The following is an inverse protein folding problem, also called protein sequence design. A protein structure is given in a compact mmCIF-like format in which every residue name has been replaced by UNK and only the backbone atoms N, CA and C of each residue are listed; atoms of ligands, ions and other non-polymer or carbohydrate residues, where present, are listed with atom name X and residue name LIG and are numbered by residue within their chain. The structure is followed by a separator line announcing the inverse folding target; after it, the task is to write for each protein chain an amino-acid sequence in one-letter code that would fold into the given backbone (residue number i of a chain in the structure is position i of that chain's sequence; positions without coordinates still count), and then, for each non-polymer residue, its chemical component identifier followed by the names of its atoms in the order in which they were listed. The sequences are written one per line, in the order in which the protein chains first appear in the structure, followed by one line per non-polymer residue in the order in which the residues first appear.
data_IF_259916518223
#
_entry.id   IF_259916518223
#
_cell.length_a   1.000
_cell.length_b   1.000
_cell.length_c   1.000
_cell.angle_alpha   90.00
_cell.angle_beta   90.00
_cell.angle_gamma   90.00
#
_symmetry.space_group_name_H-M   'P 1'
#
loop_
_entity.id
_entity.type
_entity.pdbx_description
1 polymer ?
#
# COMPACT_ATOMS: atom_id res chain seq x y z
N UNK A 1 -16.21 -45.44 -10.60
CA UNK A 1 -16.61 -44.09 -10.72
C UNK A 1 -16.99 -42.94 -9.42
N UNK A 2 -16.09 -41.63 -9.64
CA UNK A 2 -17.52 -40.10 -9.73
C UNK A 2 -17.48 -40.44 -8.12
N UNK A 3 -16.00 -39.83 -6.72
CA UNK A 3 -16.23 -38.45 -6.34
C UNK A 3 -15.13 -37.13 -6.28
N UNK A 4 -15.09 -36.78 -7.20
CA UNK A 4 -13.82 -35.71 -6.90
C UNK A 4 -14.85 -34.41 -5.94
N UNK A 5 -14.39 -34.83 -4.57
CA UNK A 5 -14.67 -33.93 -3.62
C UNK A 5 -14.11 -33.11 -3.73
N UNK A 6 -14.76 -32.09 -4.39
CA UNK A 6 -14.41 -30.38 -4.47
C UNK A 6 -14.77 -30.25 -2.70
N UNK A 7 -14.06 -29.96 -1.91
CA UNK A 7 -13.67 -29.38 -0.49
C UNK A 7 -13.82 -28.44 -0.01
N UNK A 8 -14.47 -27.82 -1.70
CA UNK A 8 -14.64 -26.18 -1.20
C UNK A 8 -15.80 -25.80 -0.63
N UNK A 9 -16.17 -26.02 0.79
CA UNK A 9 -17.37 -25.85 1.50
C UNK A 9 -17.69 -24.44 1.24
N UNK A 10 -19.18 -23.21 0.72
CA UNK A 10 -18.71 -22.45 0.65
C UNK A 10 -18.86 -21.62 1.80
N UNK A 11 -18.72 -20.08 1.80
CA UNK A 11 -18.64 -19.96 2.73
C UNK A 11 -20.15 -19.38 3.48
N UNK A 12 -20.06 -20.17 5.39
CA UNK A 12 -21.33 -20.13 5.67
C UNK A 12 -21.71 -18.55 6.32
N UNK A 13 -22.82 -17.86 6.36
CA UNK A 13 -23.08 -16.64 7.04
C UNK A 13 -22.39 -16.31 8.11
N UNK A 14 -22.61 -17.61 9.38
CA UNK A 14 -22.08 -17.57 10.30
C UNK A 14 -20.25 -17.31 10.59
N UNK A 15 -20.02 -17.45 9.30
CA UNK A 15 -18.26 -17.82 9.51
C UNK A 15 -17.81 -16.12 8.52
N UNK A 16 -19.03 -15.56 7.49
CA UNK A 16 -18.59 -13.90 7.80
C UNK A 16 -18.86 -13.11 8.59
N UNK A 17 -19.74 -13.32 9.53
CA UNK A 17 -20.20 -13.10 10.82
C UNK A 17 -18.85 -12.65 11.80
N UNK A 18 -18.37 -14.14 12.03
CA UNK A 18 -17.38 -14.00 12.78
C UNK A 18 -15.98 -13.63 12.58
N UNK A 19 -15.83 -13.45 10.82
CA UNK A 19 -14.77 -12.99 10.41
C UNK A 19 -14.67 -11.30 10.62
N UNK A 20 -16.53 -10.81 10.57
CA UNK A 20 -16.47 -9.36 10.90
C UNK A 20 -16.00 -8.71 12.06
N UNK A 21 -16.63 -9.50 12.58
CA UNK A 21 -16.30 -9.08 14.52
C UNK A 21 -14.63 -9.27 14.64
N UNK A 22 -14.06 -10.48 14.44
CA UNK A 22 -12.75 -10.31 14.46
C UNK A 22 -12.24 -9.13 13.57
N UNK A 23 -12.20 -8.79 12.38
CA UNK A 23 -11.52 -7.87 11.48
C UNK A 23 -11.69 -6.53 12.31
N UNK A 24 -12.90 -6.46 13.06
CA UNK A 24 -13.29 -5.15 13.39
C UNK A 24 -12.25 -4.63 14.61
N UNK A 25 -12.45 -5.80 15.49
CA UNK A 25 -11.48 -5.99 16.62
C UNK A 25 -10.52 -5.78 16.65
N UNK A 26 -9.76 -6.14 15.89
CA UNK A 26 -8.63 -6.15 14.78
C UNK A 26 -8.21 -4.81 14.82
N UNK A 27 -8.64 -4.05 13.76
CA UNK A 27 -9.43 -2.36 13.07
C UNK A 27 -8.97 -1.52 14.30
N UNK A 28 -9.65 -1.97 15.31
CA UNK A 28 -10.18 -0.84 16.68
C UNK A 28 -8.58 -0.88 17.27
N UNK A 29 -8.62 -1.78 17.74
CA UNK A 29 -6.77 -2.54 18.36
C UNK A 29 -6.04 -1.42 17.62
N UNK A 30 -5.54 -1.79 16.61
CA UNK A 30 -4.32 -1.52 15.30
C UNK A 30 -4.78 0.36 15.12
N UNK A 31 -6.10 0.97 15.02
CA UNK A 31 -6.59 2.23 15.91
C UNK A 31 -5.49 2.91 16.98
N UNK A 32 -5.79 2.13 17.73
CA UNK A 32 -5.51 2.90 19.43
C UNK A 32 -3.91 2.54 19.23
N UNK A 33 -3.44 1.56 18.67
CA UNK A 33 -1.71 1.40 18.82
C UNK A 33 -1.05 2.16 18.32
N UNK A 34 -1.91 2.76 17.05
CA UNK A 34 -1.06 4.10 16.28
C UNK A 34 -1.28 5.47 17.05
N UNK A 35 -2.72 5.62 17.61
CA UNK A 35 -2.68 6.82 18.48
C UNK A 35 -1.77 6.64 19.61
N UNK A 36 -1.73 5.81 20.60
CA UNK A 36 -0.66 5.46 21.23
C UNK A 36 0.88 5.87 21.11
N UNK A 37 1.43 4.94 19.85
CA UNK A 37 2.27 5.82 19.21
C UNK A 37 3.05 7.02 18.32
N UNK A 38 1.54 7.51 18.63
CA UNK A 38 1.76 9.09 17.72
C UNK A 38 2.37 9.95 19.13
N UNK A 39 1.09 9.78 20.05
CA UNK A 39 1.35 10.71 21.34
C UNK A 39 2.58 10.28 21.93
N UNK A 40 3.41 9.10 21.71
CA UNK A 40 5.01 8.43 22.50
C UNK A 40 5.78 9.33 21.37
N UNK A 41 5.60 9.34 20.09
CA UNK A 41 6.08 9.69 19.75
C UNK A 41 6.37 11.57 19.83
N UNK A 42 5.03 12.04 19.85
CA UNK A 42 4.97 13.83 20.13
C UNK A 42 5.43 13.93 21.50
N UNK A 43 5.60 13.41 22.50
CA UNK A 43 5.82 13.52 24.00
C UNK A 43 7.90 13.68 23.77
N UNK A 44 8.10 12.19 23.08
CA UNK A 44 9.62 12.07 23.00
C UNK A 44 10.46 12.98 22.02
N UNK A 45 9.46 13.71 21.40
CA UNK A 45 10.04 15.12 20.62
C UNK A 45 10.18 16.68 21.32
N UNK A 46 8.81 16.64 22.26
CA UNK A 46 8.71 18.09 22.82
C UNK A 46 10.12 17.82 24.02
N UNK A 47 10.68 17.04 24.14
CA UNK A 47 11.43 16.49 25.07
C UNK A 47 12.95 17.32 24.61
N UNK A 48 13.29 18.49 25.57
CA UNK A 48 14.34 19.26 24.90
C UNK A 48 15.82 19.47 25.76
N UNK A 49 15.37 19.08 27.00
CA UNK A 49 16.50 18.79 27.74
C UNK A 49 17.70 17.54 27.69
N UNK A 50 18.14 17.83 26.43
CA UNK A 50 18.31 16.42 26.57
C UNK A 50 20.25 16.61 26.30
N UNK A 51 21.24 15.49 26.54
CA UNK A 51 23.00 15.95 25.99
C UNK A 51 23.16 15.25 25.08
N UNK A 52 23.80 14.75 24.46
CA UNK A 52 24.44 14.42 23.00
C UNK A 52 24.00 12.78 22.66
N UNK A 53 24.44 12.21 24.01
CA UNK A 53 23.77 10.35 24.18
C UNK A 53 22.14 10.39 24.12
N UNK A 54 21.08 11.05 24.93
CA UNK A 54 20.06 11.03 24.74
C UNK A 54 19.50 11.59 23.65
N UNK A 55 20.17 12.33 23.19
CA UNK A 55 19.88 12.46 21.75
C UNK A 55 19.86 11.57 20.52
N UNK A 56 20.88 10.63 20.20
CA UNK A 56 20.58 9.42 20.24
C UNK A 56 20.22 8.65 20.51
N UNK A 57 19.89 8.17 21.64
CA UNK A 57 18.36 6.74 21.89
C UNK A 57 17.25 7.32 21.29
N UNK A 58 17.07 8.99 21.83
CA UNK A 58 15.62 9.72 21.24
C UNK A 58 15.45 9.31 19.93
N UNK A 59 16.48 9.62 18.85
CA UNK A 59 16.38 9.45 17.42
C UNK A 59 16.16 7.77 17.06
N UNK A 60 16.81 6.67 18.11
CA UNK A 60 16.46 5.78 17.52
C UNK A 60 15.54 5.42 17.98
N UNK A 61 14.84 5.33 19.09
CA UNK A 61 13.38 5.49 19.53
C UNK A 61 12.40 5.84 18.53
N UNK A 62 12.29 7.39 18.11
CA UNK A 62 11.49 7.76 17.04
C UNK A 62 11.70 7.34 16.10
N UNK A 63 12.96 6.30 15.50
CA UNK A 63 12.33 5.24 13.89
C UNK A 63 12.12 4.44 14.04
N UNK A 64 12.15 3.45 15.53
CA UNK A 64 11.35 2.42 16.06
C UNK A 64 9.94 2.70 16.26
N UNK A 65 9.37 3.48 16.45
CA UNK A 65 8.41 3.99 16.69
C UNK A 65 7.32 4.52 15.49
N UNK A 66 8.17 5.18 14.21
CA UNK A 66 8.20 5.68 12.80
C UNK A 66 7.76 4.09 12.35
N UNK A 67 8.84 3.00 12.50
CA UNK A 67 8.78 1.49 11.87
C UNK A 67 7.13 0.97 12.37
N UNK A 68 7.30 0.97 13.74
CA UNK A 68 5.73 0.16 14.72
C UNK A 68 4.84 0.96 13.34
N UNK A 69 4.78 2.49 13.61
CA UNK A 69 3.59 2.74 13.30
C UNK A 69 3.30 2.68 11.43
N UNK A 70 4.42 2.70 10.70
CA UNK A 70 3.74 2.40 9.57
C UNK A 70 3.46 0.74 8.83
N UNK A 71 4.26 0.27 9.82
CA UNK A 71 3.44 -1.64 9.80
C UNK A 71 1.97 -1.85 10.24
N UNK A 72 1.77 -0.98 11.40
CA UNK A 72 0.40 -1.06 12.06
C UNK A 72 -0.19 -0.33 10.87
N UNK A 73 -0.05 0.38 10.52
CA UNK A 73 -0.87 1.43 9.40
C UNK A 73 -1.68 0.17 7.92
N UNK A 74 -0.34 -0.41 7.57
CA UNK A 74 -0.05 -1.07 6.65
C UNK A 74 -1.13 -2.37 7.04
N UNK A 75 -1.27 -2.59 8.24
CA UNK A 75 -2.33 -3.82 8.44
C UNK A 75 -3.60 -3.59 8.71
N UNK A 76 -3.60 -2.15 9.15
CA UNK A 76 -5.00 -1.34 9.28
C UNK A 76 -5.38 -1.37 7.88
N UNK A 77 -4.72 -0.94 7.01
CA UNK A 77 -5.26 -0.80 5.36
C UNK A 77 -6.02 -1.86 4.80
N UNK A 78 -5.13 -3.07 5.14
CA UNK A 78 -5.57 -4.42 5.16
C UNK A 78 -6.31 -4.72 5.63
N UNK A 79 -7.14 -4.81 7.00
CA UNK A 79 -8.20 -4.88 7.74
C UNK A 79 -9.34 -4.56 7.02
N UNK A 80 -9.24 -2.88 7.19
CA UNK A 80 -10.49 -2.43 6.52
C UNK A 80 -10.73 -2.48 5.00
N UNK A 81 -9.74 -3.11 4.17
CA UNK A 81 -9.84 -3.55 2.84
C UNK A 81 -10.79 -4.87 2.62
N UNK A 82 -10.39 -5.63 3.86
CA UNK A 82 -11.39 -6.95 4.29
C UNK A 82 -12.27 -7.07 4.68
N UNK A 83 -12.53 -5.81 5.50
CA UNK A 83 -14.14 -5.45 6.13
C UNK A 83 -15.18 -4.91 4.86
N UNK A 84 -14.23 -3.98 4.02
CA UNK A 84 -15.18 -3.48 2.92
C UNK A 84 -15.46 -4.60 1.67
N UNK A 85 -14.69 -6.01 1.47
CA UNK A 85 -15.07 -6.82 0.98
C UNK A 85 -16.40 -8.08 1.47
N UNK A 86 -16.07 -7.79 3.10
CA UNK A 86 -17.36 -8.59 3.30
C UNK A 86 -18.58 -7.70 3.29
N UNK A 87 -18.69 -6.60 3.81
CA UNK A 87 -19.84 -5.64 3.20
C UNK A 87 -20.17 -5.76 1.82
N UNK A 88 -19.66 -5.40 0.73
CA UNK A 88 -19.69 -6.17 -0.47
C UNK A 88 -20.03 -7.54 -0.85
N UNK A 89 -20.27 -8.64 -0.15
CA UNK A 89 -20.28 -9.68 -0.56
C UNK A 89 -18.79 -10.45 -1.36
N UNK A 90 -18.01 -10.05 -1.52
CA UNK A 90 -16.36 -10.44 -2.06
C UNK A 90 -15.91 -11.10 -1.97
N UNK A 91 -15.85 -11.18 -0.11
CA UNK A 91 -15.03 -12.21 0.70
C UNK A 91 -14.78 -13.45 0.28
N UNK A 92 -13.58 -13.82 0.48
CA UNK A 92 -12.83 -15.28 0.06
C UNK A 92 -12.78 -15.50 -1.08
N UNK A 93 -13.29 -14.27 -2.40
CA UNK A 93 -12.72 -14.54 -4.10
C UNK A 93 -11.68 -13.70 -4.41
N UNK A 94 -10.43 -14.17 -5.60
CA UNK A 94 -9.69 -13.93 -5.79
C UNK A 94 -10.20 -12.33 -6.65
N UNK A 95 -9.43 -11.42 -6.35
CA UNK A 95 -9.72 -9.90 -6.84
C UNK A 95 -8.82 -9.63 -8.74
N UNK A 96 -7.86 -11.00 -8.66
CA UNK A 96 -7.75 -10.60 -9.87
C UNK A 96 -8.03 -11.84 -11.03
N UNK A 97 -8.38 -12.87 -10.11
CA UNK A 97 -9.15 -13.62 -11.40
C UNK A 97 -10.80 -14.75 -11.23
N UNK A 98 -11.22 -14.15 -10.20
CA UNK A 98 -12.71 -13.95 -9.89
C UNK A 98 -13.10 -15.50 -9.21
N UNK A 99 -12.13 -16.60 -9.24
CA UNK A 99 -11.85 -17.81 -8.33
C UNK A 99 -12.16 -17.74 -6.64
N UNK A 100 -13.23 -18.42 -6.23
CA UNK A 100 -13.05 -18.72 -5.04
C UNK A 100 -11.68 -19.30 -4.02
N UNK A 101 -11.39 -18.56 -2.83
CA UNK A 101 -10.22 -19.20 -2.17
C UNK A 101 -10.09 -20.21 -1.43
N UNK A 102 -11.48 -20.46 -0.77
CA UNK A 102 -11.32 -21.95 -0.11
C UNK A 102 -11.71 -21.52 1.17
N UNK A 103 -12.42 -21.93 1.94
CA UNK A 103 -13.38 -21.22 3.54
C UNK A 103 -11.65 -21.65 4.23
N UNK A 104 -11.71 -22.77 4.42
CA UNK A 104 -10.58 -22.86 5.33
C UNK A 104 -9.25 -21.21 5.40
N UNK A 105 -8.97 -21.10 4.03
CA UNK A 105 -7.51 -19.96 3.46
C UNK A 105 -8.55 -18.43 3.84
N UNK A 106 -9.51 -18.69 3.05
CA UNK A 106 -10.02 -17.31 3.78
C UNK A 106 -10.60 -16.91 5.19
N UNK A 107 -10.21 -18.11 5.99
CA UNK A 107 -10.73 -17.70 7.17
C UNK A 107 -9.70 -17.55 8.16
N UNK A 108 -8.46 -18.03 7.17
CA UNK A 108 -7.52 -18.37 7.93
C UNK A 108 -6.04 -17.31 7.86
N UNK A 109 -6.52 -16.76 6.65
CA UNK A 109 -5.61 -15.48 6.05
C UNK A 109 -6.71 -14.12 5.34
N UNK A 110 -7.33 -13.58 6.25
CA UNK A 110 -8.32 -12.94 6.12
C UNK A 110 -8.28 -11.59 4.83
N UNK A 111 -6.87 -11.50 5.08
CA UNK A 111 -6.12 -10.04 4.63
C UNK A 111 -5.90 -10.52 3.38
N UNK A 112 -6.25 -11.79 3.28
CA UNK A 112 -5.69 -12.37 1.36
C UNK A 112 -6.78 -11.98 0.13
N UNK A 113 -6.06 -10.84 -0.44
CA UNK A 113 -7.02 -10.89 -2.23
C UNK A 113 -6.47 -11.48 -3.08
N UNK A 114 -5.32 -12.17 -2.94
CA UNK A 114 -5.28 -13.36 -4.07
C UNK A 114 -5.69 -14.85 -4.10
N UNK A 115 -6.10 -15.48 -4.63
CA UNK A 115 -5.76 -16.87 -4.59
C UNK A 115 -4.20 -17.56 -4.80
N UNK A 116 -4.11 -18.70 -4.01
CA UNK A 116 -2.70 -18.86 -3.53
C UNK A 116 -1.88 -19.22 -5.16
N UNK A 117 -2.58 -19.34 -6.79
CA UNK A 117 -1.85 -19.05 -7.55
C UNK A 117 -1.19 -17.91 -8.29
N UNK A 118 -2.46 -16.96 -7.96
CA UNK A 118 -2.41 -15.34 -8.30
C UNK A 118 -1.01 -14.79 -7.44
N UNK A 119 -1.32 -14.89 -6.15
CA UNK A 119 -0.04 -14.94 -5.32
C UNK A 119 1.13 -15.43 -5.60
N UNK A 120 1.40 -16.90 -6.26
CA UNK A 120 2.60 -17.26 -6.25
C UNK A 120 3.04 -16.27 -7.85
N UNK A 121 2.37 -16.09 -8.22
CA UNK A 121 2.49 -14.78 -10.06
C UNK A 121 3.33 -14.31 -9.34
N UNK A 122 2.65 -13.25 -8.57
CA UNK A 122 3.10 -12.16 -8.26
C UNK A 122 4.20 -12.21 -7.60
N UNK A 123 4.58 -13.11 -6.71
CA UNK A 123 5.80 -13.26 -5.73
C UNK A 123 6.94 -13.53 -6.97
N UNK A 124 6.78 -14.17 -7.84
CA UNK A 124 7.81 -14.56 -9.05
C UNK A 124 8.05 -13.45 -9.69
N UNK A 125 6.95 -12.53 -10.43
CA UNK A 125 7.20 -11.30 -11.08
C UNK A 125 8.43 -10.07 -9.82
N UNK A 126 7.96 -10.10 -8.82
CA UNK A 126 8.82 -9.00 -8.06
C UNK A 126 10.76 -9.39 -7.79
N UNK A 127 10.40 -11.12 -7.70
CA UNK A 127 12.18 -11.59 -8.45
C UNK A 127 12.33 -11.40 -9.23
N UNK A 128 12.01 -11.51 -10.41
CA UNK A 128 12.15 -11.30 -11.83
C UNK A 128 12.40 -10.09 -12.10
N UNK A 129 11.59 -8.84 -11.28
CA UNK A 129 11.91 -7.80 -11.65
C UNK A 129 13.39 -7.14 -10.79
N UNK A 130 13.37 -7.61 -9.31
CA UNK A 130 14.73 -7.04 -8.91
C UNK A 130 15.74 -7.53 -9.55
N UNK A 131 15.67 -9.09 -10.03
CA UNK A 131 17.10 -9.36 -10.68
C UNK A 131 17.49 -8.59 -11.90
N UNK A 132 16.33 -7.92 -12.82
CA UNK A 132 16.53 -6.86 -13.59
C UNK A 132 17.36 -5.62 -12.77
N UNK A 133 16.65 -4.74 -12.18
CA UNK A 133 17.01 -3.83 -11.37
C UNK A 133 18.70 -3.91 -10.82
N UNK A 134 19.28 -4.96 -10.44
CA UNK A 134 20.17 -5.33 -10.19
C UNK A 134 21.04 -5.50 -11.38
N UNK A 135 20.79 -5.88 -12.44
CA UNK A 135 21.30 -5.84 -13.87
C UNK A 135 21.80 -4.78 -14.45
N UNK A 136 20.80 -4.02 -14.01
CA UNK A 136 21.32 -2.14 -14.77
C UNK A 136 22.68 -1.78 -14.62
N UNK A 137 23.32 -1.55 -15.80
CA UNK A 137 25.10 -2.11 -15.87
C UNK A 137 25.37 -0.32 -15.89
N UNK A 138 25.62 0.29 -14.52
CA UNK A 138 26.72 1.30 -14.38
C UNK A 138 26.98 2.24 -15.55
N UNK A 139 26.31 3.10 -16.14
CA UNK A 139 26.44 3.76 -17.05
C UNK A 139 27.90 4.30 -16.64
N UNK A 140 29.03 3.90 -17.38
CA UNK A 140 30.20 4.14 -17.30
C UNK A 140 30.17 5.95 -17.66
N UNK A 141 30.73 6.29 -16.27
CA UNK A 141 31.38 8.09 -16.03
C UNK A 141 32.44 7.68 -16.48
N UNK A 142 33.34 7.68 -17.89
CA UNK A 142 34.40 7.87 -18.78
C UNK A 142 35.28 8.81 -17.63
N UNK A 143 36.31 8.15 -16.97
CA UNK A 143 37.29 8.54 -16.89
C UNK A 143 38.38 9.19 -17.83
N UNK A 144 37.98 10.38 -17.80
CA UNK A 144 39.14 10.96 -19.31
C UNK A 144 40.56 11.12 -18.33
N UNK A 145 41.47 9.52 -18.71
CA UNK A 145 43.07 9.91 -18.46
C UNK A 145 43.29 11.23 -18.92
N UNK A 146 44.40 11.68 -18.34
CA UNK A 146 45.63 12.64 -19.14
C UNK A 146 46.22 12.45 -19.96
N UNK A 147 46.35 13.48 -20.51
CA UNK A 147 47.88 13.38 -21.81
C UNK A 147 48.32 15.12 -22.29
N UNK A 148 49.99 14.88 -21.49
CA UNK A 148 50.79 16.30 -21.65
C UNK A 148 51.31 16.61 -23.32
N UNK A 149 51.22 17.60 -24.20
CA UNK A 149 52.13 18.27 -24.44
C UNK A 149 51.72 19.10 -25.55
N UNK A 150 52.21 20.42 -25.91
CA UNK A 150 52.70 21.23 -27.50
C UNK A 150 51.67 21.97 -27.71
N UNK A 151 52.27 23.30 -27.81
CA UNK A 151 51.62 24.50 -28.34
C UNK A 151 51.31 24.76 -29.77
N UNK A 152 50.45 25.50 -30.15
CA UNK A 152 50.11 26.23 -31.40
C UNK A 152 48.98 26.82 -31.39
N UNK A 153 48.96 28.03 -31.45
CA UNK A 153 48.02 29.55 -32.38
C UNK A 153 47.90 28.69 -34.09
N UNK A 154 46.58 29.12 -34.30
CA UNK A 154 45.87 30.70 -34.82
C UNK A 154 44.80 30.17 -35.52
N UNK A 155 43.60 30.84 -36.12
CA UNK A 155 42.15 30.59 -35.94
C UNK A 155 41.73 30.82 -37.47
N UNK A 156 40.89 30.19 -37.99
CA UNK A 156 39.57 31.14 -38.73
C UNK A 156 38.61 29.46 -39.46
N UNK A 157 37.68 29.96 -39.73
CA UNK A 157 37.00 28.79 -40.62
C UNK A 157 35.68 28.15 -39.70
N UNK A 158 34.30 28.10 -39.19
CA UNK A 158 33.37 29.22 -40.25
C UNK A 158 32.44 27.94 -40.97
N UNK A 159 31.53 27.53 -40.20
CA UNK A 159 30.19 26.68 -41.19
C UNK A 159 30.12 26.15 -39.39
N UNK A 160 28.84 25.90 -38.99
CA UNK A 160 27.80 26.52 -39.37
C UNK A 160 26.49 25.22 -39.07
N UNK A 161 25.98 25.21 -37.55
CA UNK A 161 24.95 24.08 -37.37
C UNK A 161 23.60 24.61 -36.66
N UNK A 162 22.79 25.14 -37.64
CA UNK A 162 21.61 24.65 -36.62
C UNK A 162 21.07 25.00 -35.41
N UNK A 163 20.20 26.06 -35.06
CA UNK A 163 19.85 26.51 -33.57
C UNK A 163 19.47 25.07 -33.18
N UNK A 164 19.70 25.23 -31.44
CA UNK A 164 18.73 23.83 -30.52
C UNK A 164 17.82 24.92 -30.10
N UNK A 165 16.50 24.66 -30.96
CA UNK A 165 15.01 25.22 -30.00
C UNK A 165 15.49 25.21 -28.78
N UNK A 166 15.09 26.26 -28.13
CA UNK A 166 14.60 26.08 -26.15
C UNK A 166 13.64 24.59 -25.72
N UNK A 167 14.12 23.87 -25.49
CA UNK A 167 12.91 22.81 -24.90
C UNK A 167 12.67 24.16 -23.34
N UNK A 168 12.20 24.81 -23.37
CA UNK A 168 10.89 25.27 -22.08
C UNK A 168 10.19 23.90 -22.23
N UNK A 169 10.28 23.13 -20.94
CA UNK A 169 9.32 21.97 -20.29
C UNK A 169 9.45 22.28 -18.99
N UNK A 170 8.71 23.01 -18.52
CA UNK A 170 7.14 22.58 -18.06
C UNK A 170 7.33 22.53 -16.54
N UNK A 171 6.40 23.82 -15.57
CA UNK A 171 6.21 23.45 -14.26
C UNK A 171 5.48 22.25 -14.52
N UNK A 172 6.05 21.27 -13.08
CA UNK A 172 5.92 20.19 -12.90
C UNK A 172 4.09 20.25 -12.61
N UNK A 173 3.28 20.29 -13.89
CA UNK A 173 1.93 19.91 -13.22
C UNK A 173 1.92 18.25 -12.43
N UNK A 174 1.33 18.71 -10.86
CA UNK A 174 0.83 17.53 -10.16
C UNK A 174 0.32 16.62 -10.88
N UNK A 175 0.33 15.24 -10.51
CA UNK A 175 -0.02 13.78 -11.46
C UNK A 175 -1.38 13.70 -10.82
N UNK A 176 -2.27 14.27 -11.90
CA UNK A 176 -3.53 14.42 -12.11
C UNK A 176 -4.47 12.65 -12.32
N UNK A 177 -3.57 11.69 -11.00
CA UNK A 177 -4.01 10.46 -11.24
C UNK A 177 -4.50 10.06 -9.93
N UNK A 178 -4.29 11.26 -8.90
CA UNK A 178 -5.20 10.52 -7.88
C UNK A 178 -6.46 10.21 -7.64
N UNK A 179 -6.90 9.27 -7.20
CA UNK A 179 -8.66 9.07 -7.30
C UNK A 179 -9.61 10.04 -6.26
N UNK A 180 -10.24 10.79 -6.83
CA UNK A 180 -11.24 11.88 -6.60
C UNK A 180 -11.20 11.75 -4.76
N UNK A 181 -11.21 10.76 -4.15
CA UNK A 181 -11.48 10.81 -2.71
C UNK A 181 -10.41 11.22 -2.06
N UNK A 182 -9.06 11.52 -2.56
CA UNK A 182 -7.75 12.38 -2.08
C UNK A 182 -8.24 13.24 -2.54
N UNK A 183 -8.47 14.36 -2.92
CA UNK A 183 -8.29 15.78 -3.21
C UNK A 183 -9.76 16.06 -2.23
N UNK A 184 -10.12 15.74 -1.53
CA UNK A 184 -11.24 16.13 -0.56
C UNK A 184 -11.14 16.35 0.90
N UNK A 185 -9.40 16.77 1.36
CA UNK A 185 -9.21 16.62 2.57
C UNK A 185 -8.57 18.35 3.12
N UNK A 186 -9.15 19.18 2.38
CA UNK A 186 -9.59 20.29 2.65
C UNK A 186 -11.12 20.90 3.23
N UNK A 187 -11.65 21.13 3.99
CA UNK A 187 -12.65 21.75 3.92
C UNK A 187 -13.96 20.91 4.14
N UNK A 188 -13.89 20.28 5.41
CA UNK A 188 -15.11 21.12 6.42
C UNK A 188 -14.82 20.02 7.52
N UNK A 189 -14.70 20.59 8.94
CA UNK A 189 -14.72 20.38 10.22
C UNK A 189 -15.56 19.48 10.93
N UNK A 190 -16.69 19.23 10.09
CA UNK A 190 -17.93 18.49 11.00
C UNK A 190 -18.56 17.76 10.26
N UNK A 191 -19.23 16.90 10.59
CA UNK A 191 -19.70 15.54 10.58
C UNK A 191 -18.84 14.02 9.82
N UNK A 192 -18.37 13.82 11.16
CA UNK A 192 -18.32 11.98 11.49
C UNK A 192 -19.69 11.62 12.15
N UNK A 193 -20.90 11.77 10.58
CA UNK A 193 -21.32 10.76 11.25
C UNK A 193 -21.39 9.03 10.35
N UNK A 194 -21.17 8.36 10.99
CA UNK A 194 -20.79 7.01 10.17
C UNK A 194 -21.79 6.52 10.37
N UNK A 195 -23.11 6.59 10.08
CA UNK A 195 -24.01 5.41 11.05
C UNK A 195 -23.66 4.04 10.43
N UNK A 196 -23.24 2.93 11.37
CA UNK A 196 -23.64 1.43 10.58
C UNK A 196 -24.74 1.08 10.21
N UNK A 197 -25.23 0.66 9.35
CA UNK A 197 -26.51 -0.14 9.11
C UNK A 197 -26.69 -0.93 10.05
N UNK A 198 -27.72 -0.37 10.77
CA UNK A 198 -28.38 -1.42 12.05
C UNK A 198 -28.46 -3.04 11.39
N UNK A 199 -27.97 -4.07 12.71
CA UNK A 199 -28.50 -5.64 12.07
C UNK A 199 -29.50 -5.71 11.49
N UNK A 200 -30.82 -4.96 11.57
CA UNK A 200 -32.11 -5.20 11.46
C UNK A 200 -32.06 -4.77 9.19
N UNK A 201 -30.91 -4.14 8.88
CA UNK A 201 -31.01 -3.52 7.51
C UNK A 201 -30.05 -4.43 6.91
N UNK A 202 -28.84 -5.10 7.61
CA UNK A 202 -28.33 -6.25 7.35
C UNK A 202 -28.83 -7.47 6.68
N UNK A 203 -30.09 -7.78 8.22
CA UNK A 203 -31.16 -8.89 7.59
C UNK A 203 -31.69 -8.83 6.86
N UNK A 204 -32.69 -7.53 6.11
CA UNK A 204 -33.28 -7.49 5.42
C UNK A 204 -32.70 -7.10 3.93
N UNK A 205 -31.66 -7.05 3.90
CA UNK A 205 -30.76 -7.17 2.83
C UNK A 205 -30.26 -8.79 2.28
N UNK A 206 -30.33 -9.24 3.41
CA UNK A 206 -29.84 -10.50 3.35
C UNK A 206 -31.27 -11.84 2.99
N UNK A 207 -32.17 -11.05 2.92
CA UNK A 207 -33.73 -11.81 3.03
C UNK A 207 -33.91 -11.64 1.94
N UNK A 208 -33.95 -10.20 0.75
CA UNK A 208 -34.68 -9.57 -0.20
C UNK A 208 -33.53 -10.60 -1.02
N UNK A 209 -32.29 -10.78 -0.56
CA UNK A 209 -31.68 -11.80 -1.82
C UNK A 209 -32.19 -13.11 -2.07
N UNK A 210 -32.77 -13.65 -0.41
CA UNK A 210 -33.25 -15.21 -1.28
C UNK A 210 -34.57 -15.04 -1.66
N UNK A 211 -35.63 -14.00 -1.99
CA UNK A 211 -36.46 -14.10 -2.42
C UNK A 211 -36.34 -13.31 -4.02
N UNK A 212 -35.23 -13.87 -4.79
CA UNK A 212 -35.50 -13.74 -6.48
C UNK A 212 -34.95 -14.21 -6.75
N UNK A 213 -34.86 -15.57 -5.90
CA UNK A 213 -35.18 -16.99 -6.68
C UNK A 213 -36.32 -17.92 -6.48
#
# INVERSE_FOLDING_TARGET
MNRAETSESPLRPGDLEEATARLSEQADRLRSQLARNEETASALRADCDLDAADTGAKAMTLRELHSRAETDAALLERTVAALDRLRGGSFGICTRCGRPQGRERALALPHAELCVVCAGERGRGRAADRATDDARPAHGVRARGRGRRGRGRHPGSGRGHAGRRGRGRHAARAPTSWPRWAQVRLMSRETCIWEMPSRSAIRLWVSSQKNRR
#
